data_IF_023362450390
#
_entry.id   IF_023362450390
#
_cell.length_a   1.000
_cell.length_b   1.000
_cell.length_c   1.000
_cell.angle_alpha   90.00
_cell.angle_beta   90.00
_cell.angle_gamma   90.00
#
_symmetry.space_group_name_H-M   'P 1'
#
loop_
_entity.id
_entity.type
_entity.pdbx_description
1 polymer ?
#
# COMPACT_ATOMS: atom_id res chain seq x y z
N UNK A 1 2.84 23.91 0.60
CA UNK A 1 4.25 24.96 0.24
C UNK A 1 4.73 25.07 -1.02
N UNK A 2 4.66 26.22 -1.28
CA UNK A 2 5.08 26.61 -2.37
C UNK A 2 6.62 26.60 -2.27
N UNK A 3 7.64 25.79 -2.88
CA UNK A 3 9.19 26.26 -3.23
C UNK A 3 9.12 25.96 -4.73
N UNK A 4 8.86 27.12 -5.53
CA UNK A 4 9.13 27.36 -6.76
C UNK A 4 10.23 28.83 -6.60
N UNK A 5 11.73 28.33 -6.35
CA UNK A 5 13.00 28.78 -6.56
C UNK A 5 13.29 29.23 -7.73
N UNK A 6 12.98 29.92 -8.35
CA UNK A 6 13.63 30.24 -9.91
C UNK A 6 14.59 30.88 -9.39
N UNK A 7 15.74 29.73 -9.64
CA UNK A 7 17.48 29.99 -10.16
C UNK A 7 17.79 31.64 -11.11
N UNK A 8 17.70 32.43 -10.91
CA UNK A 8 18.23 33.36 -11.53
C UNK A 8 19.62 32.47 -12.11
N UNK A 9 19.44 32.66 -13.10
CA UNK A 9 21.25 32.52 -13.55
C UNK A 9 21.94 33.77 -13.86
N UNK A 10 22.92 34.55 -13.28
CA UNK A 10 23.36 35.61 -13.40
C UNK A 10 24.81 35.50 -14.78
N UNK A 11 24.34 36.27 -15.44
CA UNK A 11 25.13 36.08 -16.94
C UNK A 11 26.86 36.66 -16.37
N UNK A 12 27.73 36.14 -16.16
CA UNK A 12 28.95 36.70 -16.13
C UNK A 12 30.23 35.43 -15.75
N UNK A 13 30.59 34.95 -17.29
CA UNK A 13 32.07 34.02 -17.38
C UNK A 13 32.38 34.35 -18.55
N UNK A 14 33.77 35.17 -18.33
CA UNK A 14 34.78 35.12 -19.74
C UNK A 14 34.81 34.50 -20.54
N UNK A 15 34.74 34.89 -22.37
CA UNK A 15 35.04 34.13 -23.06
C UNK A 15 36.26 33.37 -22.93
N UNK A 16 36.06 31.96 -22.83
CA UNK A 16 37.09 30.38 -23.52
C UNK A 16 36.13 30.19 -24.96
N UNK A 17 37.49 30.69 -25.58
CA UNK A 17 36.97 29.98 -27.25
C UNK A 17 37.53 28.52 -27.37
N UNK A 18 36.40 27.62 -26.91
CA UNK A 18 36.57 26.24 -27.46
C UNK A 18 35.10 26.59 -27.81
N UNK A 19 35.24 25.71 -29.49
CA UNK A 19 34.27 25.19 -30.13
C UNK A 19 32.68 24.71 -29.82
N UNK A 20 31.80 25.62 -28.91
CA UNK A 20 30.81 25.58 -28.47
C UNK A 20 29.68 25.20 -29.88
N UNK A 21 29.69 24.44 -30.23
CA UNK A 21 28.66 24.48 -31.43
C UNK A 21 27.09 24.49 -30.86
N UNK A 22 25.95 25.55 -31.23
CA UNK A 22 24.87 25.72 -30.44
C UNK A 22 24.10 24.62 -30.76
N UNK A 23 23.84 24.25 -28.88
CA UNK A 23 22.71 22.90 -28.79
C UNK A 23 21.67 23.25 -29.99
N UNK A 24 21.78 22.68 -31.08
CA UNK A 24 20.81 22.25 -32.01
C UNK A 24 19.28 21.92 -31.74
N UNK A 25 17.97 22.67 -30.85
CA UNK A 25 17.01 22.15 -30.02
C UNK A 25 16.37 21.32 -30.43
N UNK A 26 16.42 21.03 -32.38
CA UNK A 26 16.11 20.51 -32.90
C UNK A 26 16.77 19.11 -33.20
N UNK A 27 17.66 18.88 -32.69
CA UNK A 27 18.20 17.33 -32.72
C UNK A 27 17.51 16.36 -32.15
N UNK A 28 17.46 15.15 -32.97
CA UNK A 28 16.53 14.32 -32.41
C UNK A 28 17.61 13.33 -31.50
N UNK A 29 17.87 13.15 -31.54
CA UNK A 29 19.10 12.68 -30.24
C UNK A 29 18.97 13.54 -28.73
N UNK A 30 18.74 14.62 -28.92
CA UNK A 30 18.93 15.74 -27.67
C UNK A 30 17.84 15.51 -27.28
N UNK A 31 16.39 15.62 -28.13
CA UNK A 31 15.21 15.34 -27.78
C UNK A 31 14.97 14.30 -26.90
N UNK A 32 15.50 12.95 -27.89
CA UNK A 32 15.14 11.72 -27.22
C UNK A 32 16.17 11.39 -25.77
N UNK A 33 16.97 12.35 -25.31
CA UNK A 33 18.05 11.80 -24.54
C UNK A 33 16.96 13.23 -23.08
N UNK A 34 16.14 13.64 -23.78
CA UNK A 34 15.51 14.55 -22.77
C UNK A 34 14.24 13.95 -22.34
N UNK A 35 13.55 13.12 -23.44
CA UNK A 35 12.64 12.45 -22.73
C UNK A 35 12.81 11.36 -21.59
N UNK A 36 13.87 10.36 -22.42
CA UNK A 36 14.86 9.97 -21.04
C UNK A 36 15.03 10.48 -20.00
N UNK A 37 15.50 11.45 -19.61
CA UNK A 37 15.74 12.22 -18.51
C UNK A 37 14.56 12.37 -18.06
N UNK A 38 13.30 12.98 -18.47
CA UNK A 38 12.13 13.22 -17.73
C UNK A 38 11.23 12.05 -17.61
N UNK A 39 12.04 11.14 -17.88
CA UNK A 39 11.09 9.53 -17.65
C UNK A 39 11.66 8.78 -16.13
N UNK A 40 13.18 9.34 -16.53
CA UNK A 40 13.57 8.40 -14.67
C UNK A 40 13.56 9.44 -13.90
N UNK A 41 13.56 10.82 -14.22
CA UNK A 41 12.81 11.80 -12.93
C UNK A 41 11.36 11.64 -12.50
N UNK A 42 10.44 11.37 -13.46
CA UNK A 42 9.22 11.23 -12.98
C UNK A 42 9.57 9.16 -12.14
N UNK A 43 9.92 8.45 -12.11
CA UNK A 43 10.43 6.89 -12.08
C UNK A 43 10.83 7.25 -10.39
N UNK A 44 11.60 8.08 -10.45
CA UNK A 44 12.25 8.44 -9.12
C UNK A 44 11.27 9.41 -8.22
N UNK A 45 10.53 10.24 -8.70
CA UNK A 45 9.53 10.94 -7.94
C UNK A 45 8.80 9.73 -7.08
N UNK A 46 8.30 8.85 -8.12
CA UNK A 46 7.47 7.85 -7.71
C UNK A 46 7.72 7.00 -6.58
N UNK A 47 8.91 6.52 -7.01
CA UNK A 47 9.67 5.82 -5.98
C UNK A 47 9.88 6.31 -4.39
N UNK A 48 10.38 7.85 -4.64
CA UNK A 48 10.49 8.25 -3.49
C UNK A 48 9.10 8.55 -2.66
N UNK A 49 7.93 8.82 -3.66
CA UNK A 49 6.37 9.23 -2.61
C UNK A 49 5.87 7.58 -2.18
N UNK A 50 6.71 6.44 -2.69
CA UNK A 50 5.80 5.16 -2.03
C UNK A 50 6.70 4.73 -1.08
N UNK A 51 8.10 5.46 -1.04
CA UNK A 51 9.24 5.02 0.13
C UNK A 51 9.01 5.55 1.78
N UNK A 52 8.35 6.97 1.04
CA UNK A 52 7.83 7.90 1.89
C UNK A 52 6.60 6.99 2.63
N UNK A 53 5.53 6.66 1.72
CA UNK A 53 4.19 6.35 2.15
C UNK A 53 4.50 5.35 3.11
N UNK A 54 5.35 3.79 2.81
CA UNK A 54 5.75 3.00 3.43
C UNK A 54 6.17 3.40 4.85
N UNK A 55 7.22 4.21 4.68
CA UNK A 55 7.47 4.64 6.06
C UNK A 55 6.45 5.05 6.99
N UNK A 56 5.85 6.42 6.88
CA UNK A 56 4.51 6.65 7.20
C UNK A 56 3.23 5.78 7.84
N UNK A 57 3.84 4.99 7.38
CA UNK A 57 2.63 3.70 7.57
C UNK A 57 3.13 2.59 8.75
N UNK A 58 4.29 2.90 8.62
CA UNK A 58 4.88 1.84 10.00
C UNK A 58 5.10 2.58 11.22
N UNK A 59 5.52 3.62 10.70
CA UNK A 59 5.39 4.88 12.22
C UNK A 59 3.60 4.89 12.40
N UNK A 60 2.53 5.01 11.84
CA UNK A 60 1.27 4.90 12.30
C UNK A 60 1.21 3.25 12.70
N UNK A 61 1.37 2.19 12.39
CA UNK A 61 1.46 0.33 12.76
C UNK A 61 1.93 1.19 14.52
N UNK A 62 3.69 1.23 14.54
CA UNK A 62 4.20 1.53 15.83
C UNK A 62 3.40 2.31 16.44
N UNK A 63 2.50 3.72 16.22
CA UNK A 63 2.26 4.50 16.85
C UNK A 63 1.01 3.41 17.90
N UNK A 64 0.44 3.08 16.66
CA UNK A 64 -1.00 1.76 17.30
C UNK A 64 -1.06 0.74 18.15
N UNK A 65 0.41 0.33 17.98
CA UNK A 65 0.80 -1.19 18.82
C UNK A 65 1.36 -0.21 20.05
N UNK A 66 1.54 0.72 20.31
CA UNK A 66 2.14 1.52 21.87
C UNK A 66 1.10 1.88 22.49
N UNK A 67 -0.10 2.75 21.55
CA UNK A 67 -1.38 2.34 22.14
C UNK A 67 -1.92 1.41 22.74
N UNK A 68 -2.29 0.41 22.34
CA UNK A 68 -2.61 -0.76 22.48
C UNK A 68 -2.05 -1.74 24.28
N UNK A 69 -0.38 -1.51 23.39
CA UNK A 69 0.51 -2.00 24.56
C UNK A 69 0.00 -1.38 25.94
N UNK A 70 0.11 -0.01 25.79
CA UNK A 70 0.04 0.61 27.18
C UNK A 70 -1.19 0.64 27.59
N UNK A 71 -2.53 0.25 27.03
CA UNK A 71 -3.75 0.17 27.32
C UNK A 71 -4.29 1.69 27.98
N UNK A 72 -3.31 2.44 26.82
CA UNK A 72 -3.71 3.97 26.93
C UNK A 72 -5.05 5.09 27.45
N UNK A 73 -6.27 4.29 26.90
CA UNK A 73 -7.68 4.97 26.95
C UNK A 73 -7.68 4.28 28.51
N UNK A 74 -7.44 3.15 28.85
CA UNK A 74 -7.77 2.61 30.22
C UNK A 74 -7.45 3.57 31.41
N UNK A 75 -5.79 3.52 30.71
CA UNK A 75 -4.95 4.80 31.32
C UNK A 75 -5.30 5.64 32.11
N UNK A 76 -5.46 6.45 31.09
CA UNK A 76 -5.53 8.13 31.12
C UNK A 76 -6.83 8.35 30.42
N UNK A 77 -8.09 7.65 30.11
CA UNK A 77 -9.35 7.82 30.41
C UNK A 77 -9.80 8.48 29.23
N UNK A 78 -10.62 8.98 28.85
CA UNK A 78 -11.92 9.29 27.85
C UNK A 78 -11.35 10.19 27.31
N UNK A 79 -10.42 11.54 27.66
CA UNK A 79 -9.93 12.42 26.72
C UNK A 79 -8.51 12.08 26.39
N UNK A 80 -7.99 10.87 26.77
CA UNK A 80 -6.67 10.44 25.97
C UNK A 80 -6.20 10.73 24.83
N UNK A 81 -7.53 10.70 23.91
CA UNK A 81 -6.70 11.08 22.02
C UNK A 81 -6.62 12.29 21.90
N UNK A 82 -7.66 13.06 23.00
CA UNK A 82 -7.45 15.06 22.54
C UNK A 82 -6.40 15.48 23.46
N UNK A 83 -5.82 15.05 24.28
CA UNK A 83 -5.32 14.95 25.39
C UNK A 83 -3.44 15.12 24.34
N UNK A 84 -3.63 13.81 23.50
CA UNK A 84 -2.04 13.40 23.01
C UNK A 84 -2.26 14.21 21.58
N UNK A 85 -3.85 14.23 21.19
CA UNK A 85 -3.43 15.37 19.70
C UNK A 85 -2.74 16.78 20.04
N UNK A 86 -3.42 17.10 21.02
CA UNK A 86 -2.89 18.49 21.46
C UNK A 86 -1.24 18.14 21.53
N UNK A 87 -0.69 17.26 22.73
CA UNK A 87 0.42 17.26 22.99
C UNK A 87 1.78 17.08 21.66
N UNK A 88 1.48 16.09 21.10
CA UNK A 88 2.00 15.81 19.49
C UNK A 88 2.11 17.10 18.71
N UNK A 89 1.22 17.87 18.14
CA UNK A 89 0.54 18.97 17.84
C UNK A 89 1.75 19.96 18.20
N UNK A 90 1.92 20.21 19.45
CA UNK A 90 2.39 21.09 20.09
C UNK A 90 4.02 20.93 19.95
N UNK A 91 4.36 19.44 20.07
CA UNK A 91 5.92 19.28 19.58
C UNK A 91 6.21 19.32 18.18
N UNK A 92 5.45 18.96 17.44
CA UNK A 92 5.62 18.65 15.91
C UNK A 92 4.72 20.18 15.08
N UNK A 93 4.57 21.13 15.08
CA UNK A 93 3.17 22.07 14.59
C UNK A 93 3.42 21.78 12.88
N UNK A 94 4.28 21.63 12.54
CA UNK A 94 4.02 20.76 11.25
C UNK A 94 3.45 19.63 10.77
N UNK A 95 3.07 18.86 12.01
CA UNK A 95 2.67 17.38 11.39
C UNK A 95 0.95 17.43 11.22
N UNK A 96 0.61 17.25 9.95
CA UNK A 96 -1.08 16.72 10.35
C UNK A 96 -1.56 16.41 10.50
N UNK A 97 -0.89 14.90 10.58
CA UNK A 97 -1.90 13.41 10.66
C UNK A 97 -2.25 13.27 11.95
N UNK A 98 -1.64 14.37 13.45
CA UNK A 98 -2.09 14.21 14.65
C UNK A 98 -3.10 14.11 15.42
N UNK A 99 -4.42 14.27 14.60
CA UNK A 99 -5.72 14.60 14.55
C UNK A 99 -6.33 13.18 16.02
N UNK A 100 -7.50 13.53 16.59
CA UNK A 100 -7.98 12.72 17.56
C UNK A 100 -8.56 11.52 16.59
N UNK A 101 -9.32 11.61 15.61
CA UNK A 101 -9.70 10.48 15.13
C UNK A 101 -8.66 10.11 14.06
N UNK A 102 -7.50 10.35 13.46
CA UNK A 102 -6.38 9.90 13.10
C UNK A 102 -5.50 9.14 13.80
N UNK A 103 -5.48 9.10 14.97
CA UNK A 103 -5.06 8.64 16.27
C UNK A 103 -5.57 7.20 16.45
N UNK A 104 -6.99 7.38 16.54
CA UNK A 104 -7.57 5.66 16.72
C UNK A 104 -7.95 5.47 15.76
N UNK A 105 -7.63 5.59 14.42
CA UNK A 105 -7.45 4.91 13.27
C UNK A 105 -6.08 4.11 12.84
N UNK A 106 -4.94 4.84 13.60
CA UNK A 106 -3.81 4.35 13.37
C UNK A 106 -4.04 2.60 14.40
N UNK A 107 -4.52 3.36 15.94
CA UNK A 107 -4.82 2.25 16.76
C UNK A 107 -5.72 0.69 16.31
N UNK A 108 -6.73 1.09 15.56
CA UNK A 108 -7.33 0.20 14.61
C UNK A 108 -6.89 -0.48 13.44
N UNK A 109 -5.97 0.01 12.99
CA UNK A 109 -4.79 -0.32 11.89
C UNK A 109 -4.08 -1.29 12.31
N UNK A 110 -3.34 -1.07 13.56
CA UNK A 110 -2.48 -2.09 14.39
C UNK A 110 -3.61 -3.63 14.94
N UNK A 111 -4.77 -2.84 15.24
CA UNK A 111 -5.61 -4.13 16.07
C UNK A 111 -6.18 -5.07 14.89
N UNK A 112 -5.86 -4.52 13.80
CA UNK A 112 -7.12 -5.25 12.51
C UNK A 112 -5.96 -6.10 11.64
N UNK A 113 -4.85 -5.83 11.51
CA UNK A 113 -3.68 -6.35 11.09
C UNK A 113 -2.89 -7.52 11.88
N UNK A 114 -2.64 -6.94 13.54
CA UNK A 114 -1.66 -7.58 14.13
C UNK A 114 -1.80 -9.34 14.35
N UNK A 115 -2.55 -9.85 14.24
CA UNK A 115 -2.99 -11.62 14.36
C UNK A 115 -2.25 -11.97 13.25
N UNK A 116 -2.33 -11.12 12.21
CA UNK A 116 -2.15 -11.92 11.02
C UNK A 116 -0.38 -12.01 10.44
N UNK A 117 -0.48 -11.12 11.11
CA UNK A 117 1.92 -10.98 11.17
C UNK A 117 2.34 -11.78 12.28
N UNK A 118 1.90 -11.50 13.49
CA UNK A 118 2.05 -12.45 14.41
C UNK A 118 1.77 -13.62 14.37
N UNK A 119 0.46 -14.06 14.09
CA UNK A 119 0.30 -15.52 13.53
C UNK A 119 1.41 -15.98 13.29
N UNK A 120 2.00 -15.64 11.77
CA UNK A 120 3.32 -15.96 10.74
C UNK A 120 4.54 -16.25 11.57
N UNK A 121 4.74 -14.97 12.37
CA UNK A 121 5.64 -15.06 13.39
C UNK A 121 6.08 -16.36 14.46
N UNK A 122 4.61 -16.16 15.29
CA UNK A 122 4.75 -17.60 16.55
C UNK A 122 4.80 -18.85 16.02
N UNK A 123 4.22 -19.03 14.41
CA UNK A 123 4.31 -20.70 14.02
C UNK A 123 6.07 -20.75 13.43
N UNK A 124 6.51 -19.77 12.91
CA UNK A 124 8.17 -19.66 12.67
C UNK A 124 8.68 -20.08 13.72
N UNK A 125 8.57 -19.25 14.78
CA UNK A 125 8.78 -19.51 15.99
C UNK A 125 8.35 -20.98 16.83
N UNK A 126 7.72 -21.58 16.49
CA UNK A 126 7.42 -22.74 17.19
C UNK A 126 7.71 -23.43 15.94
N UNK A 127 8.08 -23.31 15.21
CA UNK A 127 8.87 -24.29 14.15
C UNK A 127 10.49 -24.29 14.82
N UNK A 128 10.80 -23.71 14.86
CA UNK A 128 12.27 -23.39 15.09
C UNK A 128 12.66 -24.23 16.52
N UNK A 129 11.92 -24.07 17.59
CA UNK A 129 11.94 -24.88 18.78
C UNK A 129 11.81 -26.28 18.15
N UNK A 130 11.36 -26.45 17.65
CA UNK A 130 10.41 -28.30 17.52
C UNK A 130 11.84 -29.02 16.59
N UNK A 131 12.78 -27.97 16.20
CA UNK A 131 13.68 -28.78 15.12
C UNK A 131 15.42 -29.00 15.40
N UNK A 132 15.07 -29.30 17.04
CA UNK A 132 15.78 -29.80 17.75
C UNK A 132 16.69 -31.27 17.26
N UNK A 133 15.70 -31.72 16.68
CA UNK A 133 15.72 -33.53 16.49
C UNK A 133 14.99 -33.79 15.01
N UNK A 134 15.67 -34.16 14.12
CA UNK A 134 16.29 -35.38 13.04
C UNK A 134 15.23 -35.39 12.10
N UNK A 135 14.33 -34.79 11.17
CA UNK A 135 13.92 -35.74 10.41
C UNK A 135 13.82 -34.02 9.04
N UNK A 136 14.26 -33.69 8.21
CA UNK A 136 15.37 -32.13 7.88
C UNK A 136 14.78 -31.96 6.87
N UNK A 137 13.87 -32.54 5.64
CA UNK A 137 13.52 -32.28 4.09
C UNK A 137 12.21 -31.31 4.10
N UNK A 138 10.96 -31.96 4.54
CA UNK A 138 9.57 -31.65 4.25
C UNK A 138 9.40 -30.80 5.05
N UNK A 139 9.87 -30.34 6.15
CA UNK A 139 9.69 -29.09 7.11
C UNK A 139 10.06 -28.07 6.67
N UNK A 140 11.50 -27.59 6.37
CA UNK A 140 11.88 -26.38 5.72
C UNK A 140 11.09 -25.35 4.65
N UNK A 141 10.25 -26.48 3.76
CA UNK A 141 9.57 -25.69 2.77
C UNK A 141 8.04 -25.33 3.15
N UNK A 142 7.65 -25.70 4.36
CA UNK A 142 6.63 -25.21 4.83
C UNK A 142 7.06 -23.64 5.61
N UNK A 143 7.78 -23.93 6.03
CA UNK A 143 7.79 -22.56 7.41
C UNK A 143 8.74 -21.55 6.50
N UNK A 144 9.44 -21.88 5.33
CA UNK A 144 9.26 -20.70 4.32
C UNK A 144 8.54 -20.53 3.90
N UNK A 145 7.55 -20.90 2.96
CA UNK A 145 6.71 -20.75 2.42
C UNK A 145 5.67 -19.52 3.89
N UNK A 146 5.15 -20.12 5.11
CA UNK A 146 4.60 -19.12 5.69
C UNK A 146 5.33 -17.78 6.08
N UNK A 147 6.47 -18.09 5.92
CA UNK A 147 7.53 -16.98 6.42
C UNK A 147 7.57 -15.72 5.08
N UNK A 148 7.35 -16.36 4.03
CA UNK A 148 7.19 -15.66 2.38
C UNK A 148 6.02 -15.54 2.49
N UNK A 149 4.91 -15.70 3.56
CA UNK A 149 3.49 -15.25 2.94
C UNK A 149 3.12 -14.20 3.56
N UNK A 150 4.12 -14.07 4.85
CA UNK A 150 3.79 -12.86 6.42
C UNK A 150 4.40 -11.91 5.87
N UNK A 151 6.05 -12.00 5.33
CA UNK A 151 6.79 -11.13 4.22
C UNK A 151 5.82 -10.10 3.26
N UNK A 152 5.17 -10.98 2.64
CA UNK A 152 4.55 -10.43 1.42
C UNK A 152 3.15 -9.78 1.75
N UNK A 153 2.43 -10.17 2.92
CA UNK A 153 1.25 -9.50 3.09
C UNK A 153 1.53 -8.14 4.09
N UNK A 154 2.83 -8.03 5.09
CA UNK A 154 3.09 -6.96 4.96
C UNK A 154 3.60 -5.83 4.21
N UNK A 155 4.30 -6.77 3.09
CA UNK A 155 4.79 -5.47 2.07
C UNK A 155 3.54 -4.99 1.68
N UNK A 156 2.37 -5.75 1.15
CA UNK A 156 1.02 -5.18 0.51
C UNK A 156 0.50 -4.41 1.22
N UNK A 157 0.13 -4.55 2.90
CA UNK A 157 -0.03 -3.54 3.88
C UNK A 157 0.69 -1.99 3.57
N UNK A 158 1.26 -2.74 3.60
CA UNK A 158 2.58 -1.25 3.46
C UNK A 158 2.82 -0.38 2.23
N UNK A 159 2.09 -1.08 1.16
CA UNK A 159 2.11 -0.56 -0.34
C UNK A 159 0.94 0.42 -0.74
N UNK A 160 -0.14 0.38 0.09
CA UNK A 160 -1.13 1.08 -0.36
C UNK A 160 -0.85 2.20 0.93
N UNK A 161 -2.02 3.19 -0.16
CA UNK A 161 -2.07 4.74 0.54
C UNK A 161 -3.00 4.85 1.94
N UNK A 162 -2.46 5.75 3.12
CA UNK A 162 -3.24 5.50 4.21
C UNK A 162 -5.01 5.51 4.12
N UNK A 163 -5.07 7.01 3.06
CA UNK A 163 -6.79 6.84 2.56
C UNK A 163 -7.42 5.79 2.27
N UNK A 164 -6.62 4.32 1.91
CA UNK A 164 -7.66 3.29 1.51
C UNK A 164 -7.51 2.31 3.02
N UNK A 165 -6.73 2.39 3.74
CA UNK A 165 -6.83 1.97 5.13
C UNK A 165 -8.16 2.35 5.77
N UNK A 166 -8.22 3.70 5.77
CA UNK A 166 -9.22 4.41 6.60
C UNK A 166 -10.61 4.19 6.30
N UNK A 167 -10.62 3.59 5.04
CA UNK A 167 -12.02 3.13 4.38
C UNK A 167 -11.91 1.71 4.77
N UNK A 168 -11.14 1.21 4.30
CA UNK A 168 -10.85 -0.73 5.21
C UNK A 168 -11.34 -0.60 6.63
N UNK A 169 -10.88 -0.03 7.97
CA UNK A 169 -11.22 0.05 8.56
C UNK A 169 -12.18 0.22 9.30
N UNK A 170 -12.84 1.54 8.60
CA UNK A 170 -14.36 1.65 8.59
C UNK A 170 -15.32 0.47 8.34
N UNK A 171 -14.99 -0.28 7.29
CA UNK A 171 -15.84 -0.72 6.68
C UNK A 171 -15.48 -2.74 7.35
N UNK A 172 -14.78 -2.74 7.64
CA UNK A 172 -14.10 -4.32 7.81
C UNK A 172 -13.25 -4.47 9.05
N UNK A 173 -13.10 -4.02 10.02
CA UNK A 173 -12.75 -4.08 11.45
C UNK A 173 -12.50 -4.92 12.02
N UNK A 174 -13.86 -5.74 11.96
CA UNK A 174 -14.38 -7.03 12.53
C UNK A 174 -14.10 -8.19 11.59
N UNK A 175 -14.09 -7.78 10.19
CA UNK A 175 -14.09 -9.17 9.43
C UNK A 175 -12.56 -8.59 8.86
N UNK A 176 -11.56 -8.75 9.50
CA UNK A 176 -10.06 -8.12 8.76
C UNK A 176 -9.71 -9.21 7.63
N UNK A 177 -10.14 -10.35 6.74
CA UNK A 177 -10.15 -10.97 6.24
C UNK A 177 -10.66 -10.69 4.84
N UNK A 178 -11.37 -10.29 4.76
CA UNK A 178 -12.28 -9.14 3.46
C UNK A 178 -11.10 -8.02 3.53
N UNK A 179 -10.79 -7.22 3.98
CA UNK A 179 -9.80 -6.17 4.19
C UNK A 179 -8.52 -6.64 3.71
N UNK A 180 -8.34 -7.74 3.80
CA UNK A 180 -6.85 -8.43 3.16
C UNK A 180 -6.80 -8.57 1.80
N UNK A 181 -8.33 -9.23 1.33
CA UNK A 181 -8.61 -9.40 0.04
C UNK A 181 -8.35 -8.02 -0.74
N UNK A 182 -9.10 -6.61 -0.35
CA UNK A 182 -8.91 -5.68 -0.94
C UNK A 182 -7.86 -5.25 -1.02
N UNK A 183 -6.92 -4.68 0.13
CA UNK A 183 -5.40 -4.97 0.10
C UNK A 183 -4.73 -5.35 -1.07
N UNK A 184 -4.94 -6.57 -1.49
CA UNK A 184 -4.20 -7.58 -2.27
C UNK A 184 -4.70 -7.21 -3.60
N UNK A 185 -5.84 -6.85 -3.88
CA UNK A 185 -6.89 -6.52 -5.04
C UNK A 185 -6.20 -5.14 -5.46
N UNK A 186 -6.26 -3.65 -4.45
CA UNK A 186 -5.65 -2.78 -4.79
C UNK A 186 -4.06 -3.13 -5.07
N UNK A 187 -3.76 -4.01 -4.14
CA UNK A 187 -1.89 -3.35 -4.74
C UNK A 187 -1.79 -4.24 -6.35
N UNK A 188 -2.66 -4.83 -6.93
CA UNK A 188 -2.60 -5.88 -7.85
C UNK A 188 -3.15 -4.87 -9.19
N UNK A 189 -4.06 -4.26 -8.99
CA UNK A 189 -4.85 -3.47 -10.02
C UNK A 189 -4.45 -1.90 -9.79
N UNK A 190 -3.90 -1.78 -8.83
CA UNK A 190 -3.49 -0.19 -8.73
C UNK A 190 -4.92 0.66 -8.67
N UNK A 191 -5.76 0.41 -7.91
CA UNK A 191 -7.18 0.66 -7.75
C UNK A 191 -6.62 2.26 -7.00
N UNK A 192 -7.95 3.40 -7.62
CA UNK A 192 -7.74 4.40 -6.07
C UNK A 192 -9.05 4.16 -5.51
N UNK A 193 -8.90 5.04 -4.36
CA UNK A 193 -9.80 5.44 -3.50
C UNK A 193 -11.35 5.18 -3.82
N UNK A 194 -11.11 5.68 -4.99
CA UNK A 194 -12.98 5.52 -5.37
C UNK A 194 -13.10 4.60 -5.99
N UNK A 195 -12.30 3.82 -6.46
CA UNK A 195 -12.47 2.58 -7.31
C UNK A 195 -12.49 1.35 -5.77
N UNK A 196 -11.88 1.35 -4.88
CA UNK A 196 -12.44 1.02 -4.15
C UNK A 196 -13.28 0.67 -3.58
N UNK A 197 -13.78 2.08 -3.11
CA UNK A 197 -15.30 2.41 -2.41
C UNK A 197 -16.28 1.83 -3.65
N UNK A 198 -16.10 1.73 -4.58
CA UNK A 198 -17.21 1.02 -5.59
C UNK A 198 -17.02 -0.46 -5.92
N UNK A 199 -15.84 -0.82 -5.62
CA UNK A 199 -15.72 -2.80 -5.40
C UNK A 199 -16.14 -2.92 -4.35
N UNK A 200 -16.07 -2.10 -2.88
CA UNK A 200 -17.06 -2.75 -1.77
C UNK A 200 -18.21 -2.86 -1.61
N UNK A 201 -18.83 -1.73 -2.18
CA UNK A 201 -20.15 -1.33 -2.07
C UNK A 201 -20.69 -2.06 -3.39
N UNK A 202 -20.33 -2.85 -4.01
CA UNK A 202 -20.66 -3.77 -5.17
C UNK A 202 -20.57 -5.25 -4.27
N UNK A 203 -19.80 -5.22 -3.30
CA UNK A 203 -19.76 -6.67 -2.96
C UNK A 203 -19.04 -7.62 -3.52
N UNK A 204 -17.58 -7.25 -3.99
CA UNK A 204 -16.95 -7.86 -4.86
C UNK A 204 -16.21 -9.33 -4.04
N UNK A 205 -15.75 -9.25 -2.76
CA UNK A 205 -15.96 -10.39 -2.31
C UNK A 205 -17.01 -11.29 -2.24
N UNK A 206 -18.04 -10.94 -1.67
CA UNK A 206 -19.05 -11.56 -1.70
C UNK A 206 -19.51 -13.12 -3.49
N UNK A 207 -18.82 -12.43 -4.08
CA UNK A 207 -19.42 -12.69 -5.42
C UNK A 207 -17.88 -13.54 -6.30
N UNK A 208 -16.81 -13.01 -5.51
CA UNK A 208 -15.65 -13.99 -6.07
C UNK A 208 -16.32 -15.53 -5.64
N UNK A 209 -15.70 -16.47 -6.85
CA UNK A 209 -16.10 -18.05 -6.85
C UNK A 209 -18.06 -18.42 -6.36
N UNK A 210 -18.55 -17.25 -7.16
CA UNK A 210 -20.33 -17.44 -6.63
C UNK A 210 -20.83 -17.25 -8.23
N UNK A 211 -20.24 -16.91 -9.52
CA UNK A 211 -20.38 -17.04 -10.41
C UNK A 211 -20.55 -18.67 -10.94
N UNK A 212 -21.72 -19.21 -10.73
CA UNK A 212 -21.72 -20.72 -11.19
C UNK A 212 -22.20 -20.12 -12.66
N UNK A 213 -20.83 -20.14 -13.73
CA UNK A 213 -21.54 -19.81 -14.89
C UNK A 213 -21.39 -21.25 -15.46
N UNK A 214 -22.48 -21.81 -16.48
CA UNK A 214 -22.86 -22.84 -16.74
C UNK A 214 -22.17 -22.90 -18.34
N UNK A 215 -21.00 -22.30 -18.38
CA UNK A 215 -20.66 -22.03 -19.63
C UNK A 215 -19.41 -23.31 -20.06
N UNK A 216 -19.14 -24.12 -19.15
CA UNK A 216 -18.74 -25.62 -19.01
C UNK A 216 -19.67 -26.74 -19.65
N UNK A 217 -21.26 -26.35 -19.66
CA UNK A 217 -22.06 -27.20 -20.31
C UNK A 217 -22.76 -26.81 -21.58
N UNK A 218 -22.24 -25.28 -22.05
CA UNK A 218 -23.27 -24.68 -23.04
C UNK A 218 -21.79 -24.48 -24.24
N UNK A 219 -21.06 -23.96 -23.90
CA UNK A 219 -19.80 -23.66 -24.59
C UNK A 219 -19.11 -24.64 -25.17
N UNK A 220 -18.37 -24.78 -26.19
CA UNK A 220 -16.82 -25.77 -26.37
C UNK A 220 -15.90 -24.88 -25.57
N UNK A 221 -14.89 -26.02 -25.03
CA UNK A 221 -13.98 -25.99 -23.81
C UNK A 221 -13.33 -24.75 -23.75
N UNK A 222 -12.80 -23.94 -24.96
CA UNK A 222 -11.68 -22.98 -25.42
C UNK A 222 -12.50 -22.00 -25.82
N UNK A 223 -14.18 -21.87 -25.62
CA UNK A 223 -14.47 -20.89 -25.85
C UNK A 223 -15.21 -20.21 -24.24
N UNK A 224 -15.78 -21.33 -23.57
CA UNK A 224 -15.95 -21.70 -21.79
C UNK A 224 -14.54 -20.90 -21.07
N UNK A 225 -13.57 -21.22 -21.27
CA UNK A 225 -12.19 -20.64 -20.96
C UNK A 225 -12.16 -19.27 -20.83
N UNK A 226 -12.32 -18.70 -22.32
CA UNK A 226 -12.35 -17.19 -22.68
C UNK A 226 -13.25 -16.33 -22.11
N UNK A 227 -14.55 -17.01 -21.99
CA UNK A 227 -15.92 -16.45 -21.14
C UNK A 227 -15.42 -16.36 -19.74
N UNK A 228 -15.42 -17.35 -19.01
CA UNK A 228 -14.92 -17.34 -17.37
C UNK A 228 -13.77 -16.59 -17.32
N UNK A 229 -12.78 -16.33 -18.32
CA UNK A 229 -11.97 -14.94 -17.90
C UNK A 229 -12.20 -14.07 -18.12
N UNK A 230 -13.12 -13.65 -19.21
CA UNK A 230 -13.81 -12.10 -19.15
C UNK A 230 -14.65 -11.81 -17.82
N UNK A 231 -15.80 -13.12 -17.63
CA UNK A 231 -16.62 -12.81 -16.22
C UNK A 231 -15.63 -12.73 -14.85
N UNK A 232 -14.56 -12.83 -14.77
CA UNK A 232 -13.41 -12.65 -14.08
C UNK A 232 -13.13 -11.25 -13.92
N UNK A 233 -12.52 -11.00 -15.17
CA UNK A 233 -12.49 -9.74 -15.00
C UNK A 233 -12.97 -8.52 -14.73
N UNK A 234 -12.75 -7.94 -13.59
CA UNK A 234 -13.69 -7.16 -13.12
C UNK A 234 -13.55 -5.54 -13.41
N UNK A 235 -13.53 -5.59 -14.65
CA UNK A 235 -14.55 -4.74 -15.50
C UNK A 235 -15.77 -3.90 -15.69
N UNK A 236 -15.63 -3.30 -14.54
CA UNK A 236 -17.44 -2.57 -14.07
C UNK A 236 -17.90 -1.94 -15.03
N UNK A 237 -18.82 -2.74 -16.06
CA UNK A 237 -19.65 -1.59 -16.97
C UNK A 237 -20.42 -0.64 -16.61
N UNK A 238 -20.00 -0.07 -15.16
CA UNK A 238 -21.13 1.15 -14.98
C UNK A 238 -21.09 2.42 -15.08
N UNK A 239 -20.10 2.51 -16.48
CA UNK A 239 -19.91 3.63 -18.03
C UNK A 239 -21.02 3.77 -18.46
N UNK A 240 -21.74 2.77 -18.97
CA UNK A 240 -22.12 2.55 -20.13
C UNK A 240 -23.74 2.73 -19.59
N UNK A 241 -24.22 3.46 -18.79
CA UNK A 241 -25.65 4.21 -18.69
C UNK A 241 -25.76 5.76 -18.49
#
# INVERSE_FOLDING_TARGET
>A
MKLLGCISFNSNVERNKGMNKPINILDKDYLQWIKELCKRYRQSQIKAAVKVNTEMLKFYWSLGRDIVALKAEARWGSKFYKNLSKDLKEANPLATCFSPKNLLYMKNFDCMYLPYTEIGQQLADQLEKKDFSSQHRAKNSSFEINQQLADQLEKDIFSIPWGHHMLLIDKFLTVPQKALFYVRQTVANGWSRNVLHNFIDSSLYERQGKALSNFNRTLPDVDSDLVQEITKDPYNFAFAG
#
